data_IF_419072681190
#
_entry.id   IF_419072681190
#
_cell.length_a   1.000
_cell.length_b   1.000
_cell.length_c   1.000
_cell.angle_alpha   90.00
_cell.angle_beta   90.00
_cell.angle_gamma   90.00
#
_symmetry.space_group_name_H-M   'P 1'
#
loop_
_entity.id
_entity.type
_entity.pdbx_description
1 polymer ?
#
# COMPACT_ATOMS: atom_id res chain seq x y z
N UNK A 1 1.05 16.89 -8.73
CA UNK A 1 1.88 17.75 -8.19
C UNK A 1 0.75 18.95 -8.12
N UNK A 2 -0.28 18.86 -9.38
CA UNK A 2 -0.89 20.35 -9.64
C UNK A 2 -2.22 20.07 -8.47
N UNK A 3 -2.73 19.09 -8.79
CA UNK A 3 -4.18 18.76 -7.56
C UNK A 3 -3.93 18.79 -6.36
N UNK A 4 -2.14 18.76 -6.21
CA UNK A 4 -2.18 19.14 -4.40
C UNK A 4 -2.43 20.15 -4.14
N UNK A 5 -1.59 21.46 -4.77
CA UNK A 5 -1.53 22.87 -5.15
C UNK A 5 -3.02 23.74 -5.45
N UNK A 6 -4.08 22.81 -5.96
CA UNK A 6 -5.33 23.37 -5.85
C UNK A 6 -6.22 22.72 -4.83
N UNK A 7 -6.05 21.76 -4.27
CA UNK A 7 -6.68 21.13 -3.12
C UNK A 7 -6.23 21.72 -2.19
N UNK A 8 -4.92 22.57 -1.89
CA UNK A 8 -4.05 22.83 -0.30
C UNK A 8 -4.84 24.33 -0.14
N UNK A 9 -5.64 25.11 -1.85
CA UNK A 9 -5.97 26.58 -1.24
C UNK A 9 -7.30 26.71 -0.70
N UNK A 10 -7.86 25.49 -0.86
CA UNK A 10 -9.41 25.53 -0.15
C UNK A 10 -9.75 24.44 1.31
N UNK A 11 -8.96 23.58 1.79
CA UNK A 11 -9.23 23.05 2.77
C UNK A 11 -8.04 22.85 3.60
N UNK A 12 -8.34 23.25 4.75
CA UNK A 12 -7.25 22.99 6.05
C UNK A 12 -6.58 21.61 6.22
N UNK A 13 -5.55 21.62 5.78
CA UNK A 13 -4.72 20.13 5.27
C UNK A 13 -4.19 19.94 6.88
N UNK A 14 -4.70 19.12 7.77
CA UNK A 14 -3.74 18.06 8.48
C UNK A 14 -2.27 17.65 8.12
N UNK A 15 -1.46 18.66 8.90
CA UNK A 15 -0.08 18.18 8.00
C UNK A 15 0.07 16.47 8.51
N UNK A 16 -0.67 15.85 8.61
CA UNK A 16 -0.60 14.64 8.63
C UNK A 16 -0.52 13.70 7.51
N UNK A 17 -1.44 14.41 6.87
CA UNK A 17 -1.43 14.13 5.21
C UNK A 17 0.18 13.98 4.20
N UNK A 18 0.46 15.45 4.59
CA UNK A 18 1.45 16.15 3.73
C UNK A 18 3.24 15.02 4.27
N UNK A 19 2.50 14.73 5.80
CA UNK A 19 4.06 13.69 6.59
C UNK A 19 4.08 12.10 6.02
N UNK A 20 2.91 11.75 5.50
CA UNK A 20 2.83 10.42 5.33
C UNK A 20 3.49 10.48 3.42
N UNK A 21 2.84 11.63 2.74
CA UNK A 21 3.56 11.86 1.36
C UNK A 21 4.60 11.72 1.60
N UNK A 22 5.39 12.99 1.96
CA UNK A 22 6.95 13.12 1.78
C UNK A 22 7.71 12.24 2.83
N UNK A 23 6.99 11.67 3.84
CA UNK A 23 8.10 10.20 4.52
C UNK A 23 8.28 9.06 3.25
N UNK A 24 7.08 8.80 2.60
CA UNK A 24 7.14 7.71 0.91
C UNK A 24 8.19 8.25 -0.02
N UNK A 25 8.78 9.66 0.53
CA UNK A 25 10.10 10.18 -0.64
C UNK A 25 10.94 9.98 -0.06
N UNK A 26 11.51 9.84 1.30
CA UNK A 26 12.40 9.94 1.74
C UNK A 26 13.49 8.95 0.94
N UNK A 27 13.40 7.57 0.78
CA UNK A 27 13.93 6.32 0.33
C UNK A 27 14.00 6.70 -1.08
N UNK A 28 13.13 7.11 -1.82
CA UNK A 28 13.60 7.64 -3.26
C UNK A 28 15.16 9.05 -3.26
N UNK A 29 15.09 9.39 -2.56
CA UNK A 29 16.06 10.32 -2.28
C UNK A 29 17.11 10.32 -1.52
N UNK A 30 17.08 8.97 -0.91
CA UNK A 30 18.36 8.69 0.11
C UNK A 30 18.64 7.52 -1.13
N UNK A 31 18.06 6.64 -2.08
CA UNK A 31 18.32 6.17 -3.39
C UNK A 31 19.01 6.89 -4.19
N UNK A 32 18.64 8.35 -4.25
CA UNK A 32 19.18 9.28 -5.55
C UNK A 32 20.64 9.45 -4.95
N UNK A 33 20.69 10.32 -3.88
CA UNK A 33 21.90 10.92 -3.32
C UNK A 33 23.10 9.63 -3.09
N UNK A 34 22.54 8.41 -2.11
CA UNK A 34 23.45 7.41 -2.16
C UNK A 34 23.49 5.88 -2.47
N UNK A 35 23.26 5.73 -3.71
CA UNK A 35 22.60 4.54 -4.69
C UNK A 35 23.67 3.40 -3.64
N UNK A 36 24.52 3.12 -3.39
CA UNK A 36 25.22 2.16 -2.98
C UNK A 36 24.84 1.59 -1.39
N UNK A 37 23.81 2.47 -0.78
CA UNK A 37 23.38 2.15 0.57
C UNK A 37 22.80 0.68 0.52
N UNK A 38 23.51 -0.19 1.72
CA UNK A 38 22.87 -1.65 1.81
C UNK A 38 21.92 -1.51 2.77
N UNK A 39 20.93 -1.72 2.69
CA UNK A 39 20.15 -2.23 4.55
C UNK A 39 19.92 -3.57 4.47
N UNK A 40 20.58 -4.82 3.76
CA UNK A 40 20.36 -6.11 3.96
C UNK A 40 20.77 -6.53 5.34
N UNK A 41 21.37 -6.00 5.87
CA UNK A 41 21.38 -6.65 7.13
C UNK A 41 20.12 -6.97 7.87
N UNK A 42 20.88 -8.23 8.66
CA UNK A 42 19.60 -8.84 10.03
C UNK A 42 18.86 -7.76 11.10
N UNK A 43 20.05 -7.18 11.26
CA UNK A 43 19.62 -6.12 12.61
C UNK A 43 18.63 -5.24 11.86
N UNK A 44 18.28 -4.49 10.47
CA UNK A 44 17.44 -3.89 9.58
C UNK A 44 16.43 -4.38 9.70
N UNK A 45 15.88 -5.69 9.65
CA UNK A 45 15.08 -6.27 9.32
C UNK A 45 14.78 -6.38 10.73
N UNK A 46 15.43 -6.48 11.70
CA UNK A 46 14.75 -6.69 13.08
C UNK A 46 13.93 -5.12 13.56
N UNK A 47 14.72 -4.04 13.33
CA UNK A 47 14.37 -3.14 13.57
C UNK A 47 13.07 -2.33 13.05
N UNK A 48 13.05 -2.94 11.39
CA UNK A 48 11.85 -2.74 10.39
C UNK A 48 10.35 -3.31 11.20
N UNK A 49 10.72 -4.25 11.71
CA UNK A 49 9.81 -5.47 12.34
C UNK A 49 9.29 -4.79 13.71
N UNK A 50 10.32 -4.24 14.73
CA UNK A 50 10.24 -3.38 15.86
C UNK A 50 9.21 -1.90 15.65
N UNK A 51 10.14 -1.49 14.38
CA UNK A 51 9.25 -0.12 13.98
C UNK A 51 7.46 -0.81 13.29
N UNK A 52 7.19 -1.56 12.63
CA UNK A 52 6.05 -1.67 12.31
C UNK A 52 5.18 -2.21 13.94
N UNK A 53 5.20 -3.66 14.71
CA UNK A 53 4.68 -3.53 15.88
C UNK A 53 4.44 -2.37 17.13
N UNK A 54 5.31 -1.41 16.90
CA UNK A 54 5.47 -0.37 17.97
C UNK A 54 4.33 0.90 16.88
N UNK A 55 4.72 0.94 15.96
CA UNK A 55 3.50 1.73 15.13
C UNK A 55 1.80 1.23 15.45
N UNK A 56 1.60 -0.18 14.92
CA UNK A 56 0.62 -0.36 15.49
C UNK A 56 0.09 -0.56 17.12
N UNK A 57 0.61 -0.36 17.88
CA UNK A 57 0.15 -0.17 19.53
C UNK A 57 -0.43 1.48 19.60
N UNK A 58 0.15 2.15 18.50
CA UNK A 58 0.08 3.66 19.01
C UNK A 58 -1.98 3.58 18.24
N UNK A 59 -2.78 4.73 18.83
CA UNK A 59 -4.10 5.03 18.32
C UNK A 59 -4.18 5.01 16.70
N UNK A 60 -5.29 3.96 16.33
CA UNK A 60 -5.03 3.79 14.84
C UNK A 60 -5.80 5.07 14.43
N UNK A 61 -5.94 5.99 14.92
CA UNK A 61 -6.04 7.46 14.29
C UNK A 61 -5.36 7.74 12.92
N UNK A 62 -5.42 8.12 11.76
CA UNK A 62 -5.26 8.80 10.85
C UNK A 62 -3.75 9.94 11.28
N UNK A 63 -4.37 10.68 12.02
CA UNK A 63 -3.86 11.55 12.80
C UNK A 63 -2.48 11.52 13.76
N UNK A 64 -2.44 10.29 13.86
CA UNK A 64 -1.42 10.09 15.06
C UNK A 64 0.82 9.64 14.37
N UNK A 65 1.02 11.14 15.14
CA UNK A 65 2.14 11.62 13.87
C UNK A 65 3.27 10.27 14.46
N UNK A 66 3.05 9.27 15.93
CA UNK A 66 4.00 8.79 16.09
C UNK A 66 3.74 7.00 15.09
N UNK A 67 3.17 7.14 15.41
CA UNK A 67 2.50 5.70 14.02
C UNK A 67 3.42 5.98 13.20
N UNK A 68 2.92 6.90 12.16
CA UNK A 68 3.53 7.70 10.93
C UNK A 68 4.90 7.47 10.95
N UNK A 69 5.77 7.90 11.82
CA UNK A 69 7.33 8.34 11.61
C UNK A 69 7.67 6.64 12.02
N UNK A 70 6.90 5.89 12.94
CA UNK A 70 7.47 4.13 12.82
C UNK A 70 7.38 3.84 11.07
N UNK A 71 5.92 3.90 10.83
CA UNK A 71 5.93 3.04 9.15
C UNK A 71 7.24 3.65 7.88
N UNK A 72 7.24 5.08 8.34
CA UNK A 72 7.83 5.60 7.36
C UNK A 72 9.47 5.13 7.43
N UNK A 73 9.85 4.66 8.87
CA UNK A 73 11.43 4.36 9.12
C UNK A 73 11.20 2.86 8.39
N UNK A 74 9.95 2.14 9.13
CA UNK A 74 10.24 0.68 8.39
C UNK A 74 9.70 0.60 6.63
N UNK A 75 9.07 1.59 6.46
CA UNK A 75 9.10 1.62 5.03
C UNK A 75 10.31 1.76 4.22
N UNK A 76 11.27 2.77 4.96
CA UNK A 76 12.58 3.05 4.51
C UNK A 76 13.23 1.92 4.19
N UNK A 77 13.08 1.54 5.56
CA UNK A 77 14.44 0.11 5.25
C UNK A 77 13.88 -0.89 4.24
N UNK A 78 12.40 -1.34 4.16
CA UNK A 78 12.11 -1.71 2.93
C UNK A 78 12.27 -1.66 1.59
N UNK A 79 11.95 -0.56 1.34
CA UNK A 79 11.90 0.36 0.17
C UNK A 79 13.78 0.40 -0.29
N UNK A 80 14.73 0.51 0.31
CA UNK A 80 16.41 0.48 0.26
C UNK A 80 16.47 -1.17 0.36
N UNK A 81 15.72 -1.73 0.17
CA UNK A 81 16.48 -3.56 -0.09
C UNK A 81 16.04 -4.67 0.87
N UNK A 82 15.80 -4.12 1.79
CA UNK A 82 15.50 -5.09 3.21
C UNK A 82 14.30 -5.76 2.92
N UNK A 83 14.47 -7.43 3.01
CA UNK A 83 13.58 -8.62 2.51
C UNK A 83 12.81 -9.25 3.90
N UNK A 84 13.28 -8.39 4.95
CA UNK A 84 12.49 -9.04 6.17
C UNK A 84 12.62 -10.95 6.35
N UNK A 85 13.86 -10.89 6.86
CA UNK A 85 14.41 -12.31 6.61
C UNK A 85 13.90 -13.29 5.16
N UNK A 86 13.94 -12.63 4.17
CA UNK A 86 13.68 -13.22 2.99
C UNK A 86 11.56 -13.39 2.86
N UNK A 87 11.15 -12.95 4.02
CA UNK A 87 9.42 -13.16 3.64
C UNK A 87 8.60 -12.26 2.57
N UNK A 88 9.67 -11.05 2.57
CA UNK A 88 8.88 -10.41 1.06
C UNK A 88 9.36 -11.12 -0.39
N UNK A 89 10.40 -12.19 0.03
CA UNK A 89 10.95 -13.39 -1.71
C UNK A 89 9.41 -14.23 -1.35
N UNK A 90 8.97 -14.12 -0.73
CA UNK A 90 7.44 -15.77 -0.63
C UNK A 90 7.01 -15.31 -2.03
N UNK A 91 6.58 -16.03 -3.03
CA UNK A 91 5.73 -16.38 -4.35
C UNK A 91 4.33 -15.21 -3.78
N UNK A 92 3.91 -15.50 -2.65
CA UNK A 92 2.72 -15.19 -2.53
C UNK A 92 2.52 -13.79 -2.42
N UNK A 93 3.74 -12.89 -1.55
CA UNK A 93 3.79 -11.66 -1.14
C UNK A 93 4.20 -10.55 -2.55
N UNK A 94 4.96 -11.57 -3.61
CA UNK A 94 5.70 -10.77 -4.87
C UNK A 94 4.13 -10.64 -5.43
N UNK A 95 2.95 -11.78 -5.50
CA UNK A 95 2.05 -12.01 -6.31
C UNK A 95 0.97 -10.80 -5.33
N UNK A 96 0.98 -10.92 -4.37
CA UNK A 96 0.09 -9.67 -3.68
C UNK A 96 0.22 -8.58 -3.96
N UNK A 97 2.01 -7.89 -4.19
CA UNK A 97 2.40 -6.92 -4.41
C UNK A 97 2.06 -6.69 -6.12
N UNK A 98 2.05 -7.58 -7.41
CA UNK A 98 1.57 -7.64 -8.78
C UNK A 98 0.43 -7.24 -8.85
N UNK A 99 -0.71 -7.44 -8.01
CA UNK A 99 -2.63 -6.81 -7.96
C UNK A 99 -2.70 -5.94 -7.47
N UNK A 100 -1.74 -5.05 -6.71
CA UNK A 100 -1.89 -4.11 -5.42
C UNK A 100 -2.34 -2.87 -6.57
N UNK A 101 -2.11 -2.75 -7.80
CA UNK A 101 -2.74 -1.60 -8.30
C UNK A 101 -3.96 -2.28 -8.71
N UNK A 102 -4.58 -3.23 -9.19
CA UNK A 102 -5.82 -3.91 -9.41
C UNK A 102 -6.71 -3.49 -8.14
N UNK A 103 -6.36 -4.19 -6.74
CA UNK A 103 -6.67 -3.61 -5.66
C UNK A 103 -6.78 -2.38 -5.41
N UNK A 104 -6.16 -1.37 -5.41
CA UNK A 104 -6.44 -0.16 -4.94
C UNK A 104 -7.66 0.80 -6.04
N UNK A 105 -7.42 0.01 -7.08
CA UNK A 105 -9.01 1.07 -8.16
C UNK A 105 -10.25 0.31 -7.73
N UNK A 106 -10.25 -1.52 -7.11
CA UNK A 106 -11.66 -2.11 -7.10
C UNK A 106 -11.78 -1.64 -5.73
N UNK A 107 -11.36 -2.30 -4.88
CA UNK A 107 -11.57 -1.66 -3.78
C UNK A 107 -12.95 -0.98 -3.20
N UNK A 108 -12.40 0.39 -3.34
CA UNK A 108 -13.54 1.41 -2.69
C UNK A 108 -14.97 0.57 -3.20
N UNK A 109 -14.77 0.57 -4.33
CA UNK A 109 -16.06 0.54 -5.39
C UNK A 109 -16.61 -0.57 -4.47
N UNK A 110 -16.23 -1.72 -4.19
CA UNK A 110 -16.28 -3.33 -3.64
C UNK A 110 -16.40 -3.15 -2.57
N UNK A 111 -16.70 -2.02 -1.46
CA UNK A 111 -16.65 -2.30 -0.34
C UNK A 111 -18.30 -1.22 -0.55
N UNK A 112 -17.98 0.03 -1.05
CA UNK A 112 -19.31 0.87 -1.17
C UNK A 112 -20.86 -0.08 -1.77
N UNK A 113 -19.99 -1.03 -2.98
CA UNK A 113 -21.70 -1.57 -3.80
C UNK A 113 -21.65 -2.59 -2.64
N UNK A 114 -20.82 -2.93 -1.76
CA UNK A 114 -21.54 -4.31 -0.82
C UNK A 114 -22.04 -3.42 0.30
N UNK A 115 -21.71 -2.92 0.72
CA UNK A 115 -22.12 -1.89 2.14
C UNK A 115 -23.59 -1.17 1.64
N UNK A 116 -24.05 -1.06 0.26
CA UNK A 116 -25.13 -0.20 -0.28
C UNK A 116 -25.89 -1.22 -0.42
N UNK A 117 -25.69 -2.72 -0.79
CA UNK A 117 -26.85 -3.43 -1.03
C UNK A 117 -27.24 -4.12 0.33
N UNK A 118 -26.56 -4.31 1.30
CA UNK A 118 -26.90 -4.36 2.69
C UNK A 118 -27.30 -3.49 3.67
N UNK A 119 -27.13 -2.71 3.43
CA UNK A 119 -27.95 -0.74 3.80
C UNK A 119 -26.66 -0.26 4.79
N UNK A 120 -26.60 0.52 4.60
CA UNK A 120 -25.45 1.90 5.34
C UNK A 120 -25.93 2.17 6.77
N UNK A 121 -27.04 1.86 7.07
CA UNK A 121 -27.57 1.55 8.59
C UNK A 121 -27.49 0.53 9.21
N UNK A 122 -27.28 -0.72 8.31
CA UNK A 122 -27.26 -2.30 9.29
C UNK A 122 -25.95 -2.75 9.00
N UNK A 123 -25.31 -2.28 8.17
CA UNK A 123 -23.73 -2.34 8.40
C UNK A 123 -22.90 -1.39 9.74
N UNK A 124 -23.47 -0.07 10.12
CA UNK A 124 -23.64 0.63 11.18
C UNK A 124 -23.36 0.22 12.18
N UNK A 125 -24.50 -0.62 12.96
CA UNK A 125 -25.20 -1.20 13.96
C UNK A 125 -24.51 -2.77 13.97
N UNK A 126 -24.05 -3.28 12.99
CA UNK A 126 -23.47 -4.58 13.11
C UNK A 126 -22.50 -4.82 14.52
N UNK A 127 -22.43 -6.24 14.70
CA UNK A 127 -21.20 -6.28 15.83
C UNK A 127 -20.10 -6.71 15.41
N UNK A 128 -18.89 -6.07 16.12
CA UNK A 128 -17.46 -5.67 15.37
C UNK A 128 -16.84 -7.41 14.87
N UNK A 129 -17.45 -8.81 15.39
CA UNK A 129 -17.27 -9.77 14.81
C UNK A 129 -17.22 -10.14 13.94
N UNK A 130 -19.41 -9.54 13.36
CA UNK A 130 -19.80 -9.73 12.25
C UNK A 130 -19.73 -9.09 10.90
N UNK A 131 -19.05 -7.88 11.76
CA UNK A 131 -17.79 -6.97 10.45
C UNK A 131 -16.68 -7.31 10.27
N UNK A 132 -16.10 -8.02 10.98
CA UNK A 132 -14.65 -8.16 10.78
C UNK A 132 -14.66 -9.41 9.74
N UNK A 133 -16.11 -10.54 9.72
CA UNK A 133 -15.85 -11.45 8.94
C UNK A 133 -16.55 -11.01 7.75
N UNK A 134 -17.64 -9.97 7.73
CA UNK A 134 -17.93 -8.98 6.32
C UNK A 134 -16.73 -9.12 5.61
N UNK A 135 -15.83 -8.14 6.09
CA UNK A 135 -14.17 -7.24 5.26
C UNK A 135 -13.86 -8.58 5.40
N UNK A 136 -13.46 -9.46 5.87
CA UNK A 136 -12.61 -10.87 5.73
C UNK A 136 -12.77 -11.87 4.38
N UNK A 137 -14.58 -11.86 4.37
CA UNK A 137 -15.21 -12.29 3.09
C UNK A 137 -14.96 -11.31 1.69
N UNK A 138 -15.01 -9.61 1.52
CA UNK A 138 -14.83 -9.30 0.94
C UNK A 138 -12.87 -8.85 0.28
N UNK A 139 -12.46 -9.14 1.34
CA UNK A 139 -11.26 -9.12 1.05
C UNK A 139 -10.73 -10.28 0.45
N UNK A 140 -11.13 -11.66 0.35
CA UNK A 140 -10.88 -12.82 -0.70
C UNK A 140 -11.58 -12.21 -1.57
N UNK A 141 -12.86 -12.37 -2.19
CA UNK A 141 -13.53 -11.71 -3.41
C UNK A 141 -12.86 -10.69 -4.39
N UNK A 142 -12.12 -9.50 -3.29
CA UNK A 142 -11.63 -8.70 -3.93
C UNK A 142 -10.58 -9.41 -4.14
N UNK A 143 -9.34 -10.21 -3.53
CA UNK A 143 -8.18 -10.50 -4.04
C UNK A 143 -8.74 -11.49 -5.15
N UNK A 144 -9.59 -12.24 -5.58
CA UNK A 144 -9.55 -12.88 -6.47
C UNK A 144 -10.16 -11.80 -7.78
N UNK A 145 -11.01 -11.11 -7.59
CA UNK A 145 -11.32 -10.09 -9.03
C UNK A 145 -10.31 -9.55 -9.40
N UNK A 146 -9.26 -9.20 -8.10
CA UNK A 146 -7.53 -8.48 -8.83
C UNK A 146 -7.17 -9.23 -9.24
N UNK A 147 -7.14 -10.36 -9.20
CA UNK A 147 -6.13 -11.54 -9.68
C UNK A 147 -6.76 -11.85 -11.33
N UNK A 148 -8.15 -12.19 -11.70
CA UNK A 148 -8.56 -11.95 -12.70
C UNK A 148 -8.40 -10.87 -13.23
N UNK A 149 -8.57 -9.31 -12.92
CA UNK A 149 -8.40 -8.68 -13.49
C UNK A 149 -6.97 -8.20 -14.15
N UNK A 150 -6.02 -8.90 -13.10
CA UNK A 150 -4.67 -8.62 -13.51
C UNK A 150 -4.04 -9.61 -14.78
N UNK A 151 -4.25 -10.55 -14.57
CA UNK A 151 -4.14 -11.80 -15.70
C UNK A 151 -4.58 -11.62 -16.91
N UNK A 152 -6.07 -11.38 -17.21
CA UNK A 152 -6.45 -10.85 -18.28
C UNK A 152 -6.23 -9.76 -18.68
N UNK A 153 -6.23 -8.37 -18.36
CA UNK A 153 -5.94 -7.01 -18.73
C UNK A 153 -4.58 -6.63 -18.31
N UNK A 154 -4.43 -6.28 -17.26
CA UNK A 154 -3.44 -5.59 -16.92
C UNK A 154 -1.72 -6.44 -17.44
N UNK A 155 -1.68 -8.03 -17.12
CA UNK A 155 -0.44 -8.27 -17.72
C UNK A 155 -0.20 -8.21 -18.82
N UNK A 156 -1.04 -8.76 -19.78
CA UNK A 156 -1.08 -8.61 -21.30
C UNK A 156 -0.79 -6.98 -22.10
N UNK A 157 -1.48 -5.89 -21.67
CA UNK A 157 -0.93 -4.33 -21.65
C UNK A 157 0.09 -4.65 -21.49
N UNK A 158 0.94 -4.72 -20.65
CA UNK A 158 2.91 -4.86 -19.73
C UNK A 158 3.52 -5.29 -20.21
N UNK A 159 2.96 -6.51 -20.96
CA UNK A 159 3.54 -7.51 -22.16
C UNK A 159 3.72 -6.98 -23.64
N UNK A 160 2.56 -6.39 -23.99
CA UNK A 160 2.34 -5.43 -25.10
C UNK A 160 3.25 -4.17 -25.08
N UNK A 161 3.01 -3.31 -24.09
CA UNK A 161 4.11 -2.26 -24.20
C UNK A 161 5.58 -2.88 -23.98
N UNK A 162 5.91 -3.54 -23.34
CA UNK A 162 7.48 -3.82 -23.46
C UNK A 162 8.14 -4.50 -24.75
N UNK A 163 7.04 -5.07 -25.45
CA UNK A 163 7.28 -5.71 -26.70
C UNK A 163 7.33 -4.74 -28.18
N UNK A 164 6.44 -3.74 -27.96
CA UNK A 164 6.73 -2.58 -28.58
C UNK A 164 7.81 -1.55 -28.91
N UNK A 165 8.79 -1.55 -27.50
CA UNK A 165 9.72 -0.54 -26.95
C UNK A 165 11.01 -1.42 -27.31
N UNK A 166 10.82 -2.94 -27.01
CA UNK A 166 12.16 -3.30 -27.73
C UNK A 166 12.20 -3.70 -29.05
N UNK A 167 11.11 -3.38 -29.77
CA UNK A 167 11.16 -3.36 -31.51
C UNK A 167 11.92 -2.17 -31.70
N UNK A 168 11.41 -0.93 -31.11
CA UNK A 168 11.72 0.62 -31.30
C UNK A 168 13.03 0.95 -31.06
N UNK A 169 14.11 0.11 -30.24
CA UNK A 169 15.16 0.17 -29.73
C UNK A 169 16.01 -0.80 -31.00
N UNK A 170 15.74 -1.53 -32.27
CA UNK A 170 16.43 -1.88 -32.97
C UNK A 170 15.71 -1.22 -34.11
#
# INVERSE_FOLDING_TARGET
MLFILVYINHNTISLTHVISFLGGMIPAIIHYFHPNIKVSNKLYALLAISCLIIGLSFDSSSRNYFSKTFLIIAFTIIALGNNLFGFLKINFFKFLGEISYSTYLIHGILLFTTFYCIGFDTVKIMNGNTYMFLIFIIAIFLNIICSFTFYLIEKPFINLYYKIISKKQV
#
